data_IF_713139104490
#
_entry.id   IF_713139104490
#
_cell.length_a   1.000
_cell.length_b   1.000
_cell.length_c   1.000
_cell.angle_alpha   90.00
_cell.angle_beta   90.00
_cell.angle_gamma   90.00
#
_symmetry.space_group_name_H-M   'P 1'
#
loop_
_entity.id
_entity.type
_entity.pdbx_description
1 polymer ?
#
# COMPACT_ATOMS: atom_id res chain seq x y z
N UNK A 1 -8.59 -10.65 34.18
CA UNK A 1 -7.54 -10.03 33.73
C UNK A 1 -7.07 -9.21 34.50
N UNK A 2 -5.29 -8.85 34.48
CA UNK A 2 -4.76 -8.55 35.61
C UNK A 2 -4.79 -6.65 35.49
N UNK A 3 -4.69 -5.88 36.68
CA UNK A 3 -4.79 -4.69 37.05
C UNK A 3 -4.23 -3.73 35.61
N UNK A 4 -2.53 -4.33 35.46
CA UNK A 4 -1.55 -3.69 34.40
C UNK A 4 -2.46 -3.86 32.94
N UNK A 5 -3.25 -4.55 33.28
CA UNK A 5 -3.86 -4.87 31.46
C UNK A 5 -4.98 -4.47 31.13
N UNK A 6 -5.73 -3.95 32.55
CA UNK A 6 -6.77 -3.31 33.03
C UNK A 6 -6.46 -1.33 32.51
N UNK A 7 -5.08 -1.06 33.00
CA UNK A 7 -4.40 0.04 32.65
C UNK A 7 -4.33 0.41 31.35
N UNK A 8 -3.62 -0.57 30.47
CA UNK A 8 -2.88 -0.66 29.64
C UNK A 8 -3.71 -0.07 28.68
N UNK A 9 -5.45 -0.92 28.78
CA UNK A 9 -5.85 -0.56 27.49
C UNK A 9 -7.11 0.95 28.28
N UNK A 10 -7.05 1.40 29.12
CA UNK A 10 -7.90 2.43 29.49
C UNK A 10 -6.62 3.65 29.02
N UNK A 11 -5.59 3.47 29.22
CA UNK A 11 -4.37 4.61 28.34
C UNK A 11 -3.94 4.28 26.94
N UNK A 12 -4.61 3.21 26.49
CA UNK A 12 -4.54 3.09 24.85
C UNK A 12 -5.73 3.51 24.35
N UNK A 13 -7.21 3.51 24.85
CA UNK A 13 -8.29 4.35 24.42
C UNK A 13 -8.62 5.67 24.67
N UNK A 14 -7.43 6.16 25.75
CA UNK A 14 -7.20 8.10 25.81
C UNK A 14 -6.50 8.27 24.64
N UNK A 15 -5.59 7.60 24.45
CA UNK A 15 -4.69 8.07 23.04
C UNK A 15 -5.47 7.95 21.57
N UNK A 16 -6.40 6.81 21.44
CA UNK A 16 -7.10 6.80 20.53
C UNK A 16 -8.19 8.18 20.48
N UNK A 17 -8.57 8.43 21.73
CA UNK A 17 -9.66 9.42 21.40
C UNK A 17 -9.05 10.74 21.24
N UNK A 18 -7.71 10.89 22.12
CA UNK A 18 -7.08 12.29 21.41
C UNK A 18 -6.32 12.49 20.10
N UNK A 19 -6.11 11.21 19.48
CA UNK A 19 -5.77 11.33 18.16
C UNK A 19 -6.94 11.00 16.96
N UNK A 20 -7.79 10.66 17.51
CA UNK A 20 -9.52 10.83 16.81
C UNK A 20 -10.08 12.47 17.07
N UNK A 21 -9.55 13.16 17.41
CA UNK A 21 -9.65 14.92 18.01
C UNK A 21 -8.64 15.19 17.24
N UNK A 22 -7.69 14.98 17.27
CA UNK A 22 -5.95 15.41 16.30
C UNK A 22 -6.79 15.45 14.96
N UNK A 23 -7.14 14.37 14.40
CA UNK A 23 -7.89 13.68 12.91
C UNK A 23 -8.52 15.09 12.39
N UNK A 24 -9.92 15.51 13.63
CA UNK A 24 -10.87 16.08 12.50
C UNK A 24 -10.49 17.24 12.45
N UNK A 25 -9.17 18.05 12.83
CA UNK A 25 -8.94 19.36 12.14
C UNK A 25 -7.82 19.39 11.78
N UNK A 26 -7.06 18.26 11.68
CA UNK A 26 -5.28 17.85 10.59
C UNK A 26 -5.72 17.69 8.96
N UNK A 27 -4.91 18.21 8.43
CA UNK A 27 -5.04 18.69 6.50
C UNK A 27 -4.00 17.97 6.07
N UNK A 28 -2.88 18.19 6.97
CA UNK A 28 -1.68 17.76 6.53
C UNK A 28 -0.88 16.75 6.74
N UNK A 29 -0.01 16.12 5.99
CA UNK A 29 0.68 14.81 5.59
C UNK A 29 0.94 14.24 7.11
N UNK A 30 1.44 14.72 8.58
CA UNK A 30 0.87 14.47 9.78
C UNK A 30 0.37 13.51 10.19
N UNK A 31 -1.27 13.84 9.25
CA UNK A 31 -2.25 12.40 9.77
C UNK A 31 -2.10 10.81 9.26
N UNK A 32 -0.89 10.92 8.25
CA UNK A 32 -0.43 10.02 8.30
C UNK A 32 -0.40 8.90 9.53
N UNK A 33 0.98 10.00 10.15
CA UNK A 33 1.42 9.02 11.29
C UNK A 33 0.60 8.70 12.23
N UNK A 34 -0.87 9.97 12.69
CA UNK A 34 -1.96 9.66 13.59
C UNK A 34 -2.80 8.72 13.21
N UNK A 35 -2.97 8.43 11.62
CA UNK A 35 -4.00 7.54 11.39
C UNK A 35 -3.17 5.83 11.66
N UNK A 36 -1.63 5.89 11.61
CA UNK A 36 -1.18 4.66 11.80
C UNK A 36 -1.28 4.41 13.41
N UNK A 37 -1.00 4.98 13.94
CA UNK A 37 -0.96 4.94 15.37
C UNK A 37 -2.69 4.45 15.98
N UNK A 38 -3.58 5.12 15.47
CA UNK A 38 -5.01 4.88 15.56
C UNK A 38 -5.25 3.73 14.71
N UNK A 39 -4.61 2.90 13.72
CA UNK A 39 -5.18 1.93 13.72
C UNK A 39 -4.42 0.39 14.46
N UNK A 40 -2.84 0.78 14.63
CA UNK A 40 -2.64 0.33 15.34
C UNK A 40 -3.03 -0.42 16.78
N UNK A 41 -3.56 1.11 17.66
CA UNK A 41 -4.36 0.89 19.01
C UNK A 41 -5.75 0.15 18.65
N UNK A 42 -6.41 0.41 17.67
CA UNK A 42 -7.88 0.02 17.50
C UNK A 42 -7.55 -1.51 17.41
N UNK A 43 -6.37 -2.57 16.45
CA UNK A 43 -6.06 -3.51 16.43
C UNK A 43 -5.99 -4.23 17.54
N UNK A 44 -4.92 -3.64 18.75
CA UNK A 44 -4.80 -3.84 20.43
C UNK A 44 -5.90 -3.87 21.11
N UNK A 45 -6.81 -3.43 20.69
CA UNK A 45 -7.91 -3.04 21.41
C UNK A 45 -9.29 -3.83 21.55
N UNK A 46 -9.49 -4.19 19.75
CA UNK A 46 -10.66 -4.92 19.70
C UNK A 46 -10.39 -5.94 18.42
N UNK A 47 -9.98 -6.79 18.87
CA UNK A 47 -10.17 -8.51 17.99
C UNK A 47 -11.00 -8.75 16.63
N UNK A 48 -12.45 -7.52 17.08
CA UNK A 48 -13.08 -7.60 15.54
C UNK A 48 -12.48 -6.84 14.42
N UNK A 49 -11.63 -5.85 14.84
CA UNK A 49 -11.25 -5.02 13.73
C UNK A 49 -10.06 -5.37 13.47
N UNK A 50 -10.31 -6.37 12.22
CA UNK A 50 -9.31 -7.13 11.49
C UNK A 50 -8.71 -6.46 9.76
N UNK A 51 -9.13 -5.36 9.90
CA UNK A 51 -8.18 -4.58 9.18
C UNK A 51 -6.80 -5.27 8.86
N UNK A 52 -6.08 -5.03 7.77
CA UNK A 52 -4.90 -6.20 7.71
C UNK A 52 -3.67 -4.78 6.78
N UNK A 53 -3.93 -3.90 6.66
CA UNK A 53 -3.17 -2.73 6.31
C UNK A 53 -2.13 -2.21 7.21
N UNK A 54 -1.09 -1.69 6.71
CA UNK A 54 -0.24 -0.96 7.95
C UNK A 54 -0.83 0.98 8.95
N UNK A 55 -1.67 0.93 7.84
CA UNK A 55 -2.13 2.53 8.08
C UNK A 55 -3.58 2.78 8.34
N UNK A 56 -4.15 1.66 8.23
CA UNK A 56 -6.24 1.82 7.92
C UNK A 56 -6.31 2.25 6.26
N UNK A 57 -5.18 1.67 5.39
CA UNK A 57 -5.88 1.54 4.04
C UNK A 57 -7.09 0.85 3.50
N UNK A 58 -6.82 -0.12 3.91
CA UNK A 58 -8.60 -1.00 3.69
C UNK A 58 -9.33 -0.47 4.42
N UNK A 59 -9.36 -0.02 5.62
CA UNK A 59 -10.37 0.75 6.29
C UNK A 59 -11.05 1.75 5.64
N UNK A 60 -9.56 2.39 5.06
CA UNK A 60 -10.60 3.93 4.29
C UNK A 60 -11.12 3.40 3.02
N UNK A 61 -10.92 2.37 2.22
CA UNK A 61 -11.15 1.92 1.25
C UNK A 61 -12.53 1.40 1.35
N UNK A 62 -12.90 0.54 2.48
CA UNK A 62 -14.07 0.11 2.42
C UNK A 62 -15.09 0.76 2.82
N UNK A 63 -14.74 1.74 3.98
CA UNK A 63 -15.88 2.94 4.37
C UNK A 63 -16.26 3.80 3.23
N UNK A 64 -15.10 4.36 2.01
CA UNK A 64 -15.62 5.01 0.72
C UNK A 64 -16.44 4.42 0.00
N UNK A 65 -16.49 3.36 -0.37
CA UNK A 65 -16.90 2.36 -1.01
C UNK A 65 -18.36 1.56 -0.19
N UNK A 66 -18.53 2.04 1.22
CA UNK A 66 -19.65 2.02 1.99
C UNK A 66 -20.13 0.44 2.21
N UNK A 67 -19.20 -0.04 2.22
CA UNK A 67 -18.54 -1.78 2.81
C UNK A 67 -18.81 -2.78 1.61
N UNK A 68 -18.74 -1.95 0.09
CA UNK A 68 -18.74 -3.20 -0.73
C UNK A 68 -18.42 -4.37 -1.06
N UNK A 69 -19.02 -5.25 -1.52
CA UNK A 69 -18.53 -6.56 -1.64
C UNK A 69 -18.52 -6.97 -3.18
N UNK A 70 -17.74 -7.91 -3.52
CA UNK A 70 -16.94 -8.16 -4.67
C UNK A 70 -17.00 -7.15 -5.56
N UNK A 71 -16.09 -6.36 -5.21
CA UNK A 71 -14.96 -5.31 -5.89
C UNK A 71 -13.98 -5.48 -6.41
N UNK A 72 -13.23 -4.78 -7.12
CA UNK A 72 -11.92 -5.14 -7.56
C UNK A 72 -10.79 -4.24 -7.58
N UNK A 73 -9.50 -5.31 -7.08
CA UNK A 73 -8.44 -4.78 -6.85
C UNK A 73 -7.16 -5.15 -7.79
N UNK A 74 -6.23 -4.41 -7.81
CA UNK A 74 -4.10 -4.78 -8.06
C UNK A 74 -3.89 -4.22 -6.70
N UNK A 75 -3.00 -4.75 -6.24
CA UNK A 75 -1.78 -5.08 -4.93
C UNK A 75 -0.68 -4.99 -5.66
N UNK A 76 -0.10 -3.80 -5.84
CA UNK A 76 1.43 -3.65 -6.31
C UNK A 76 2.53 -3.52 -5.11
N UNK A 77 3.91 -4.25 -5.16
CA UNK A 77 4.43 -4.55 -4.27
C UNK A 77 3.71 -4.98 -3.00
N UNK A 78 2.70 -6.07 -3.53
CA UNK A 78 2.35 -6.94 -2.15
C UNK A 78 2.81 -7.51 -1.50
N UNK A 79 4.06 -7.75 -1.43
CA UNK A 79 5.44 -8.77 -0.18
C UNK A 79 4.88 -10.08 -0.24
N UNK A 80 4.34 -10.74 0.82
CA UNK A 80 4.36 -11.78 1.40
C UNK A 80 2.44 -12.06 0.87
N UNK A 81 1.68 -11.05 0.89
CA UNK A 81 -0.35 -10.79 0.77
C UNK A 81 -0.64 -10.77 1.89
N UNK A 82 -0.09 -11.04 2.98
CA UNK A 82 -0.72 -10.67 4.40
C UNK A 82 -0.55 -9.86 5.06
N UNK A 83 1.08 -9.73 5.31
CA UNK A 83 1.82 -9.07 6.43
C UNK A 83 1.62 -7.81 6.10
N UNK A 84 0.87 -7.12 6.67
CA UNK A 84 0.40 -5.40 6.17
C UNK A 84 -0.26 -4.60 4.67
N UNK A 85 -1.02 -5.88 3.91
CA UNK A 85 -1.31 -5.70 2.50
C UNK A 85 -2.91 -5.18 3.03
N UNK A 86 -2.66 -4.02 1.78
CA UNK A 86 -3.84 -2.94 1.89
C UNK A 86 -4.86 -3.53 1.41
N UNK A 87 -4.72 -4.77 0.73
CA UNK A 87 -6.07 -5.32 -0.25
C UNK A 87 -6.75 -6.95 1.13
N UNK A 88 -5.77 -7.85 1.59
CA UNK A 88 -5.99 -8.98 1.84
C UNK A 88 -7.38 -8.56 2.60
N UNK A 89 -8.21 -8.05 3.69
CA UNK A 89 -9.18 -7.39 4.13
C UNK A 89 -10.18 -7.46 2.83
N UNK A 90 -9.95 -6.79 2.21
CA UNK A 90 -10.94 -6.69 0.99
C UNK A 90 -10.93 -8.32 0.24
N UNK A 91 -10.42 -8.95 -0.20
CA UNK A 91 -10.58 -10.04 -0.60
C UNK A 91 -11.09 -11.12 0.31
N UNK A 92 -10.86 -11.11 1.68
CA UNK A 92 -11.20 -12.19 2.33
C UNK A 92 -12.40 -11.58 3.27
N UNK A 93 -12.62 -10.63 3.53
CA UNK A 93 -13.66 -10.28 4.31
C UNK A 93 -14.84 -9.61 2.86
N UNK A 94 -14.69 -9.13 1.99
CA UNK A 94 -15.61 -8.39 1.01
C UNK A 94 -15.87 -9.55 -0.09
N UNK A 95 -14.94 -10.26 -0.39
CA UNK A 95 -15.15 -10.98 -0.78
C UNK A 95 -14.57 -10.65 -2.55
N UNK A 96 -13.89 -9.44 -2.68
CA UNK A 96 -13.26 -8.77 -3.73
C UNK A 96 -12.31 -9.52 -4.33
N UNK A 97 -12.15 -9.59 -5.76
CA UNK A 97 -11.11 -10.11 -6.56
C UNK A 97 -10.31 -9.41 -7.62
N UNK A 98 -9.05 -9.52 -7.94
CA UNK A 98 -8.16 -9.28 -8.37
C UNK A 98 -6.60 -9.92 -8.41
N UNK A 99 -6.00 -9.06 -8.47
CA UNK A 99 -4.48 -9.35 -8.84
C UNK A 99 -3.09 -8.90 -7.40
N UNK A 100 -2.64 -9.71 -7.13
CA UNK A 100 -1.17 -9.44 -6.48
C UNK A 100 -0.05 -9.43 -7.02
N UNK A 101 0.81 -8.30 -6.91
CA UNK A 101 2.33 -8.25 -7.67
C UNK A 101 3.17 -8.00 -6.73
N UNK A 102 4.15 -9.28 -7.01
CA UNK A 102 5.42 -8.94 -6.23
C UNK A 102 6.82 -9.83 -6.90
N UNK A 103 7.84 -8.89 -7.32
CA UNK A 103 8.74 -9.56 -7.60
C UNK A 103 10.23 -10.31 -6.96
N UNK A 104 10.06 -10.42 -5.59
CA UNK A 104 11.02 -11.09 -4.82
C UNK A 104 10.02 -12.65 -4.93
N UNK A 105 10.75 -13.62 -5.08
CA UNK A 105 10.47 -14.69 -5.24
C UNK A 105 9.80 -15.63 -4.00
N UNK A 106 10.73 -15.38 -2.92
CA UNK A 106 10.23 -15.45 -1.65
C UNK A 106 9.13 -14.88 -1.11
N UNK A 107 9.10 -14.01 -1.61
CA UNK A 107 7.24 -13.17 -0.54
C UNK A 107 6.19 -13.28 -2.37
N UNK A 108 6.35 -14.26 -3.12
CA UNK A 108 4.99 -14.35 -3.80
C UNK A 108 4.88 -15.43 -3.86
N UNK A 109 5.78 -16.38 -3.44
CA UNK A 109 5.51 -17.81 -3.04
C UNK A 109 4.76 -18.37 -1.69
N UNK A 110 5.10 -16.96 -1.24
CA UNK A 110 3.93 -17.03 0.53
C UNK A 110 2.71 -16.27 0.34
N UNK A 111 2.82 -15.23 -0.40
CA UNK A 111 1.36 -15.03 -1.30
C UNK A 111 0.92 -15.87 -2.03
N UNK A 112 1.16 -16.51 -2.54
CA UNK A 112 0.22 -17.87 -3.57
C UNK A 112 -0.03 -18.67 -2.54
N UNK A 113 0.51 -19.12 -1.58
CA UNK A 113 -0.43 -19.77 -0.55
C UNK A 113 -1.41 -19.42 0.86
N UNK A 114 -0.93 -17.72 0.76
CA UNK A 114 -2.71 -17.40 1.53
C UNK A 114 -3.19 -16.64 0.55
N UNK A 115 -3.26 -16.04 -0.48
CA UNK A 115 -4.41 -15.18 -1.17
C UNK A 115 -4.96 -16.61 -2.48
N UNK A 116 -6.05 -15.83 -2.66
CA UNK A 116 -6.71 -16.74 -3.50
C UNK A 116 -6.87 -15.73 -5.48
N UNK A 117 -6.50 -14.44 -5.08
CA UNK A 117 -6.34 -14.11 -6.24
C UNK A 117 -5.00 -14.16 -6.96
N UNK A 118 -4.44 -14.25 -8.59
CA UNK A 118 -3.43 -14.23 -9.14
C UNK A 118 -2.11 -13.54 -8.26
N UNK A 119 -1.21 -14.27 -8.26
CA UNK A 119 0.22 -13.74 -7.58
C UNK A 119 1.09 -13.04 -8.82
N UNK A 120 1.68 -12.78 -9.27
CA UNK A 120 2.13 -12.39 -10.40
C UNK A 120 3.78 -12.20 -10.38
N UNK A 121 4.86 -12.45 -10.30
CA UNK A 121 5.98 -12.33 -10.35
C UNK A 121 6.31 -10.89 -11.38
N UNK A 122 6.78 -10.22 -10.67
CA UNK A 122 7.09 -9.14 -11.98
C UNK A 122 7.32 -7.78 -11.04
N UNK A 123 8.07 -6.89 -11.85
CA UNK A 123 8.10 -5.80 -11.34
C UNK A 123 7.49 -4.75 -12.10
N UNK A 124 6.66 -3.62 -11.29
CA UNK A 124 5.55 -2.84 -12.49
C UNK A 124 6.86 -1.33 -12.53
N UNK A 125 7.02 -1.20 -13.59
CA UNK A 125 7.73 0.15 -14.23
C UNK A 125 7.19 0.56 -15.07
N UNK A 126 8.12 2.25 -15.95
CA UNK A 126 7.38 3.20 -17.03
C UNK A 126 7.10 2.20 -18.03
N UNK A 127 7.87 0.81 -18.08
CA UNK A 127 8.70 0.67 -19.22
C UNK A 127 8.62 -1.27 -19.16
N UNK A 128 8.13 -1.83 -20.11
CA UNK A 128 8.34 -3.18 -20.04
C UNK A 128 10.10 -3.91 -20.24
N UNK A 129 10.42 -4.98 -19.58
CA UNK A 129 11.63 -5.40 -20.05
C UNK A 129 12.10 -5.96 -18.95
N UNK A 130 13.44 -5.73 -19.00
CA UNK A 130 13.97 -6.76 -17.43
C UNK A 130 15.19 -5.10 -16.55
N UNK A 131 15.12 -4.86 -15.58
CA UNK A 131 15.83 -4.05 -14.90
C UNK A 131 16.74 -5.08 -13.23
N UNK A 132 17.88 -3.92 -12.95
CA UNK A 132 18.29 -4.62 -11.73
C UNK A 132 17.32 -3.80 -10.43
N UNK A 133 17.45 -5.19 -9.67
CA UNK A 133 16.01 -5.02 -8.26
C UNK A 133 16.99 -5.42 -7.42
N UNK A 134 17.20 -4.41 -6.44
CA UNK A 134 17.67 -4.51 -5.01
C UNK A 134 16.62 -5.36 -4.22
N UNK A 135 16.70 -6.55 -3.99
CA UNK A 135 16.25 -7.41 -3.07
C UNK A 135 17.14 -7.80 -1.44
N UNK A 136 16.19 -7.15 -0.78
CA UNK A 136 16.57 -7.18 0.80
C UNK A 136 16.03 -8.22 1.38
N UNK A 137 17.07 -9.41 1.54
CA UNK A 137 16.94 -10.22 2.23
C UNK A 137 16.80 -10.61 4.01
N UNK A 138 17.72 -9.59 4.15
CA UNK A 138 17.53 -9.43 6.01
C UNK A 138 17.49 -7.91 6.52
N UNK A 139 16.83 -8.19 7.70
CA UNK A 139 16.76 -6.55 7.85
C UNK A 139 14.91 -5.74 7.48
N UNK A 140 15.33 -4.69 6.91
CA UNK A 140 13.62 -4.26 5.69
C UNK A 140 13.39 -4.98 4.93
N UNK A 141 12.74 -6.16 4.96
CA UNK A 141 12.70 -7.22 3.84
C UNK A 141 11.96 -6.84 3.14
N UNK A 142 10.95 -5.66 3.31
CA UNK A 142 9.70 -5.07 2.71
C UNK A 142 9.84 -4.15 1.37
N UNK A 143 11.25 -2.84 2.43
CA UNK A 143 11.98 -1.88 0.94
C UNK A 143 12.66 -2.28 0.14
N UNK A 144 12.59 -3.57 -0.27
CA UNK A 144 13.16 -4.07 -1.83
C UNK A 144 12.53 -3.60 -2.47
N UNK A 145 13.40 -2.78 -3.96
CA UNK A 145 12.71 -2.13 -4.89
C UNK A 145 14.05 -1.84 -6.11
N UNK A 146 13.46 -1.28 -7.18
CA UNK A 146 14.15 -1.10 -8.62
C UNK A 146 15.38 -0.13 -8.41
N UNK A 147 16.30 -0.50 -8.92
CA UNK A 147 17.84 -0.18 -8.00
C UNK A 147 17.96 1.55 -8.76
N UNK A 148 17.45 1.63 -9.91
CA UNK A 148 17.42 2.48 -11.06
C UNK A 148 16.39 3.83 -9.99
N UNK A 149 15.12 3.31 -9.51
CA UNK A 149 14.30 4.16 -9.02
C UNK A 149 14.67 4.81 -7.27
N UNK A 150 15.27 4.05 -6.70
CA UNK A 150 15.06 3.76 -5.66
C UNK A 150 15.55 5.15 -4.89
N UNK A 151 14.85 5.50 -3.76
CA UNK A 151 15.44 6.98 -3.02
C UNK A 151 16.38 6.70 -2.31
N UNK A 152 17.79 7.29 -2.95
CA UNK A 152 19.41 7.02 -2.52
C UNK A 152 19.10 7.71 -0.64
N UNK A 153 18.21 8.21 -0.29
CA UNK A 153 18.40 8.10 1.17
C UNK A 153 17.48 7.45 2.13
N UNK A 154 16.30 7.34 1.15
CA UNK A 154 15.65 5.57 1.89
C UNK A 154 16.63 4.20 1.62
N UNK A 155 17.45 4.14 1.12
CA UNK A 155 18.42 3.34 0.40
C UNK A 155 19.76 3.30 1.69
N UNK A 156 19.84 4.61 2.18
CA UNK A 156 21.01 4.56 2.90
C UNK A 156 20.60 4.15 4.15
N UNK A 157 19.51 4.59 4.82
CA UNK A 157 18.69 4.34 5.91
C UNK A 157 18.51 3.38 6.23
N UNK A 158 18.09 1.89 4.99
CA UNK A 158 17.33 0.94 5.08
C UNK A 158 18.96 0.07 5.27
N UNK A 159 19.97 0.28 4.78
CA UNK A 159 21.50 -0.04 4.58
C UNK A 159 22.41 -0.01 5.75
N UNK A 160 21.59 1.26 6.37
CA UNK A 160 22.55 1.57 8.34
C UNK A 160 21.63 0.40 8.75
N UNK A 161 20.68 -0.72 8.81
CA UNK A 161 20.34 -1.78 9.67
C UNK A 161 21.53 -2.55 9.81
N UNK A 162 21.90 -2.82 11.10
CA UNK A 162 22.96 -3.96 11.55
C UNK A 162 22.54 -5.69 10.95
N UNK A 163 21.11 -5.80 10.62
CA UNK A 163 21.01 -6.76 9.89
C UNK A 163 20.69 -7.00 8.54
N UNK A 164 21.14 -5.64 7.69
CA UNK A 164 20.45 -5.75 6.30
C UNK A 164 21.71 -6.60 5.48
N UNK A 165 20.81 -6.96 4.80
CA UNK A 165 21.84 -8.36 3.49
C UNK A 165 20.94 -7.83 2.20
N UNK A 166 21.67 -7.76 1.10
CA UNK A 166 20.79 -7.55 -0.01
C UNK A 166 21.25 -8.19 -1.15
N UNK A 167 20.94 -8.43 -2.30
CA UNK A 167 21.05 -8.84 -3.59
C UNK A 167 21.26 -7.97 -4.72
N UNK A 168 21.47 -8.06 -5.76
CA UNK A 168 21.11 -7.30 -6.83
C UNK A 168 21.13 -8.61 -7.67
N UNK A 169 19.37 -8.29 -8.28
CA UNK A 169 19.15 -9.41 -9.13
C UNK A 169 18.54 -8.93 -10.62
N UNK A 170 18.57 -9.49 -11.36
CA UNK A 170 17.60 -8.61 -12.37
C UNK A 170 15.95 -9.60 -12.69
N UNK A 171 15.11 -8.57 -12.65
CA UNK A 171 13.95 -8.69 -12.56
C UNK A 171 13.10 -8.52 -14.08
N UNK A 172 12.13 -9.36 -14.13
CA UNK A 172 11.26 -8.68 -15.41
C UNK A 172 10.72 -7.65 -15.40
N UNK A 173 10.68 -6.51 -15.87
CA UNK A 173 9.25 -5.40 -15.68
C UNK A 173 8.14 -5.31 -16.59
N UNK A 174 7.38 -5.05 -16.48
CA UNK A 174 6.38 -4.55 -16.76
C UNK A 174 5.05 -3.23 -16.30
N UNK A 175 4.77 -2.55 -17.56
CA UNK A 175 3.80 -1.22 -17.37
C UNK A 175 2.73 -1.76 -16.42
N UNK A 176 2.48 -0.85 -15.62
CA UNK A 176 0.63 -1.36 -14.98
C UNK A 176 -0.28 -1.18 -15.93
N UNK A 177 -0.52 -0.71 -17.18
CA UNK A 177 -1.56 -0.64 -17.88
C UNK A 177 -1.48 -2.39 -18.62
N UNK A 178 0.02 -2.62 -19.49
CA UNK A 178 0.40 -4.58 -19.44
C UNK A 178 0.10 -5.36 -17.75
N UNK A 179 -0.38 -4.81 -17.25
CA UNK A 179 -0.46 -5.85 -16.21
C UNK A 179 -1.92 -5.82 -16.09
N UNK A 180 -2.78 -4.65 -16.02
CA UNK A 180 -4.18 -4.88 -15.83
C UNK A 180 -4.90 -5.73 -16.96
N UNK A 181 -4.52 -5.17 -18.19
CA UNK A 181 -5.32 -5.89 -19.56
C UNK A 181 -4.93 -7.30 -19.59
N UNK A 182 -3.69 -7.77 -18.53
CA UNK A 182 -2.71 -9.99 -18.53
C UNK A 182 -4.05 -9.70 -17.42
N UNK A 183 -4.08 -9.31 -16.53
CA UNK A 183 -5.20 -9.81 -15.35
C UNK A 183 -6.65 -9.47 -16.15
N UNK A 184 -7.20 -9.18 -17.05
CA UNK A 184 -8.39 -9.00 -17.12
C UNK A 184 -9.19 -7.71 -16.13
N UNK A 185 -8.53 -7.35 -14.80
CA UNK A 185 -9.18 -6.29 -14.27
C UNK A 185 -8.47 -4.99 -15.01
N UNK A 186 -8.98 -4.19 -15.97
CA UNK A 186 -8.83 -3.42 -16.88
C UNK A 186 -9.29 -1.95 -16.52
N UNK A 187 -10.16 -2.40 -15.16
CA UNK A 187 -10.95 -1.18 -14.72
C UNK A 187 -11.20 -1.19 -13.15
N UNK A 188 -9.86 -1.50 -12.32
CA UNK A 188 -9.90 -1.87 -10.85
C UNK A 188 -11.13 -0.78 -9.86
N UNK A 189 -11.56 -0.99 -9.45
CA UNK A 189 -11.83 -0.15 -7.99
C UNK A 189 -11.06 0.04 -7.08
N UNK A 190 -9.75 -0.42 -6.88
CA UNK A 190 -8.62 0.04 -5.99
C UNK A 190 -6.90 -0.50 -6.38
N UNK A 191 -6.44 0.26 -6.69
CA UNK A 191 -4.92 0.19 -7.18
C UNK A 191 -4.23 0.54 -5.61
N UNK A 192 -3.48 -0.37 -5.03
CA UNK A 192 -2.65 0.08 -4.01
C UNK A 192 -0.67 -0.17 -4.79
N UNK A 193 -0.16 1.22 -4.85
CA UNK A 193 1.05 1.04 -5.52
C UNK A 193 2.33 1.80 -4.36
N UNK A 194 2.69 0.84 -4.41
CA UNK A 194 4.00 1.08 -3.66
C UNK A 194 5.21 -0.45 -3.67
N UNK A 195 6.12 0.30 -4.54
CA UNK A 195 7.00 0.06 -5.28
C UNK A 195 8.38 0.40 -5.23
N UNK A 196 8.83 1.36 -3.91
CA UNK A 196 9.73 2.02 -3.03
C UNK A 196 10.69 3.16 -4.05
N UNK A 197 9.89 3.67 -4.77
CA UNK A 197 10.58 4.96 -5.16
C UNK A 197 10.23 5.19 -6.98
N UNK A 198 9.50 4.05 -7.48
CA UNK A 198 8.79 4.30 -9.36
C UNK A 198 8.12 4.82 -9.25
N UNK A 199 6.93 5.29 -8.39
CA UNK A 199 5.37 5.87 -8.41
C UNK A 199 5.39 6.90 -9.10
N UNK A 200 6.16 7.87 -9.20
CA UNK A 200 5.96 9.04 -10.25
C UNK A 200 6.24 8.55 -11.60
N UNK A 201 7.30 8.07 -11.95
CA UNK A 201 7.23 7.27 -13.10
C UNK A 201 6.06 6.10 -13.96
N UNK A 202 5.57 5.56 -12.66
CA UNK A 202 4.90 4.60 -13.30
C UNK A 202 3.93 5.52 -13.63
N UNK A 203 2.76 6.30 -12.57
CA UNK A 203 1.96 7.19 -12.64
C UNK A 203 2.34 7.98 -13.95
N UNK A 204 3.35 8.72 -14.13
CA UNK A 204 3.29 9.57 -15.27
C UNK A 204 3.27 8.67 -17.09
N UNK A 205 3.50 7.23 -16.71
CA UNK A 205 3.56 6.53 -18.24
C UNK A 205 1.90 5.51 -17.71
N UNK A 206 1.34 5.91 -16.88
CA UNK A 206 -0.63 5.22 -16.47
C UNK A 206 -1.25 6.20 -17.63
N UNK A 207 -1.51 5.02 -18.83
CA UNK A 207 -2.96 6.28 -19.60
C UNK A 207 -4.24 6.15 -18.71
N UNK A 208 -4.23 7.37 -17.93
CA UNK A 208 -5.62 6.81 -16.94
C UNK A 208 -6.73 7.04 -17.78
N UNK A 209 -6.54 7.40 -19.22
CA UNK A 209 -7.80 7.54 -20.14
C UNK A 209 -8.76 6.33 -20.62
N UNK A 210 -7.49 5.59 -20.55
CA UNK A 210 -7.66 4.11 -20.80
C UNK A 210 -8.52 3.22 -19.62
N UNK A 211 -7.95 3.50 -18.86
CA UNK A 211 -8.87 2.97 -16.96
C UNK A 211 -9.11 3.70 -16.06
N UNK A 212 -10.57 3.00 -16.03
CA UNK A 212 -11.43 3.70 -14.78
C UNK A 212 -11.00 3.56 -13.72
N UNK A 213 -9.93 3.90 -13.06
CA UNK A 213 -9.65 3.64 -11.34
C UNK A 213 -10.64 4.15 -10.72
N UNK A 214 -11.32 3.61 -9.10
CA UNK A 214 -11.13 4.33 -8.44
C UNK A 214 -10.70 5.04 -7.40
N UNK A 215 -10.20 4.26 -6.98
CA UNK A 215 -9.58 4.57 -5.42
C UNK A 215 -8.13 4.08 -6.15
N UNK A 216 -6.79 5.10 -5.26
CA UNK A 216 -6.24 4.54 -5.57
C UNK A 216 -5.06 4.61 -4.06
N UNK A 217 -4.00 3.95 -2.92
CA UNK A 217 -3.33 3.97 -2.52
C UNK A 217 -1.91 4.30 -3.32
N UNK A 218 -0.90 5.49 -2.67
CA UNK A 218 0.08 5.51 -3.60
C UNK A 218 1.15 6.02 -2.35
N UNK A 219 2.27 5.12 -2.31
CA UNK A 219 3.26 5.18 -1.07
C UNK A 219 4.00 6.72 -1.72
N UNK A 220 4.44 7.23 -0.99
CA UNK A 220 4.91 8.62 -0.98
C UNK A 220 6.13 9.26 0.08
N UNK A 221 7.20 7.76 0.19
CA UNK A 221 8.08 8.23 1.07
C UNK A 221 8.81 9.48 1.26
N UNK A 222 8.95 10.01 -0.05
CA UNK A 222 9.67 11.46 -0.02
C UNK A 222 8.82 12.38 0.55
N UNK A 223 7.72 12.56 0.26
CA UNK A 223 6.36 13.47 0.27
C UNK A 223 6.09 14.60 -0.55
N UNK A 224 6.98 14.09 -1.60
CA UNK A 224 7.14 15.03 -2.83
C UNK A 224 5.50 15.18 -3.49
N UNK A 225 5.65 16.35 -3.78
CA UNK A 225 4.09 17.45 -4.38
C UNK A 225 3.38 16.64 -5.33
N UNK A 226 4.69 16.24 -6.31
CA UNK A 226 4.77 15.64 -7.90
C UNK A 226 3.85 14.60 -7.85
N UNK A 227 3.43 13.38 -7.06
CA UNK A 227 2.70 12.51 -6.96
C UNK A 227 0.78 13.01 -6.94
N UNK A 228 0.73 14.03 -5.81
CA UNK A 228 -0.17 14.64 -6.13
C UNK A 228 -0.73 15.61 -7.23
N UNK A 229 0.25 16.54 -7.63
CA UNK A 229 0.47 17.07 -8.59
C UNK A 229 -0.48 16.39 -9.97
N UNK A 230 0.44 15.15 -10.40
CA UNK A 230 -0.61 14.52 -11.39
C UNK A 230 -1.74 13.87 -11.07
N UNK A 231 -2.32 13.32 -9.93
CA UNK A 231 -3.37 12.92 -9.81
C UNK A 231 -4.66 14.18 -9.80
N UNK A 232 -3.80 15.13 -9.09
CA UNK A 232 -5.48 16.28 -9.34
C UNK A 232 -5.33 16.59 -10.74
N UNK A 233 -4.19 16.84 -11.57
CA UNK A 233 -4.10 16.69 -12.77
C UNK A 233 -5.20 15.73 -13.69
N UNK A 234 -5.58 14.26 -13.22
CA UNK A 234 -6.27 13.38 -13.71
C UNK A 234 -7.63 13.45 -13.38
N UNK A 235 -8.05 14.42 -12.75
CA UNK A 235 -9.48 14.13 -11.79
C UNK A 235 -9.09 13.60 -10.42
N UNK A 236 -8.38 13.47 -9.54
CA UNK A 236 -8.21 12.16 -8.81
C UNK A 236 -8.38 13.79 -7.23
N UNK A 237 -9.08 13.19 -6.33
CA UNK A 237 -9.08 14.43 -5.23
C UNK A 237 -8.26 13.71 -3.91
N UNK A 238 -7.36 14.09 -3.24
CA UNK A 238 -6.90 13.47 -2.21
C UNK A 238 -7.51 13.59 -1.07
N UNK A 239 -7.69 12.11 -0.29
CA UNK A 239 -8.66 12.55 0.40
C UNK A 239 -8.37 11.87 2.03
N UNK A 240 -7.36 10.87 2.18
CA UNK A 240 -6.71 10.89 3.32
C UNK A 240 -4.79 10.54 3.32
N UNK A 241 -4.64 10.23 4.60
CA UNK A 241 -2.68 10.14 4.31
C UNK A 241 -2.97 8.54 5.39
N UNK A 242 -2.54 7.83 5.17
CA UNK A 242 -2.42 6.53 6.10
C UNK A 242 -0.64 6.39 5.72
N UNK A 243 0.23 6.40 7.01
CA UNK A 243 1.24 6.58 7.02
C UNK A 243 1.94 6.96 5.82
N UNK A 244 2.81 6.73 5.48
CA UNK A 244 3.22 7.32 4.36
C UNK A 244 2.68 7.90 2.77
N UNK A 245 1.23 6.76 2.85
CA UNK A 245 0.88 6.93 1.69
C UNK A 245 -0.20 7.78 1.77
N UNK A 246 -0.59 8.16 0.24
CA UNK A 246 -1.76 8.67 0.19
C UNK A 246 -2.50 8.27 -0.75
N UNK A 247 -3.88 8.91 0.11
CA UNK A 247 -4.93 7.79 -0.63
C UNK A 247 -5.82 9.19 -1.65
N UNK A 248 -5.91 8.28 -3.53
CA UNK A 248 -6.67 9.11 -3.72
C UNK A 248 -8.12 8.65 -4.42
N UNK A 249 -9.36 9.71 -4.30
CA UNK A 249 -10.41 9.40 -5.14
C UNK A 249 -11.03 9.91 -6.23
N UNK A 250 -11.71 9.15 -7.45
CA UNK A 250 -12.29 9.98 -8.43
C UNK A 250 -13.79 9.64 -8.67
N UNK A 251 -14.86 10.62 -7.76
CA UNK A 251 -15.71 9.94 -8.08
C UNK A 251 -16.85 11.23 -7.19
N UNK A 252 -17.72 10.98 -6.64
CA UNK A 252 -18.42 12.07 -6.11
C UNK A 252 -18.65 11.00 -4.35
N UNK A 253 -18.06 11.86 -3.03
CA UNK A 253 -18.00 10.99 -2.29
C UNK A 253 -19.05 10.51 -1.14
#
# INVERSE_FOLDING_TARGET
MSENIKEARRLLRKEARKLTEALQDDRTRTRGTKMRTLHEIRQMLSPQYSFSSQAGQDLVVDQLLKQMRGGTFVDIGGYDGVTGSNTYFLETQRGWTGALVEPVTAQIEKAQKSRTCPCIQVAIAASEGQAEFIEIVEGYTQMSGLASSYDKKLLSTVRNDKRHKENVVQVKTQTLSGLLHQTGVVHPDFISLDIEGGEIECLKAFPFDDHKVKIWSIENNTGTPEIKTIMEAKGYALIEFCGPDEMYFKGSP
#
